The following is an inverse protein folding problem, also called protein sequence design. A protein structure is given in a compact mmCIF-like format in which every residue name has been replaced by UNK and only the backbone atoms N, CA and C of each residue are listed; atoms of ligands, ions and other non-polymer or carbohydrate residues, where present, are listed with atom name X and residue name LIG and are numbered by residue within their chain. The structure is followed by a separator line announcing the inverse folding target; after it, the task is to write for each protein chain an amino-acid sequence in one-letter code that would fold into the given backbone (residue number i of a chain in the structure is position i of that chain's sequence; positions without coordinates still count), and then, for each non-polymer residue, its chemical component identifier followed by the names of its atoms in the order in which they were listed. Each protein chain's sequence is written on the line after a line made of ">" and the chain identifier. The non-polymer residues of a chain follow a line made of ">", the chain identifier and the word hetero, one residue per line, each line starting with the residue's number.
data_IF_908231877715
#
_entry.id   IF_908231877715
#
_cell.length_a   1.000
_cell.length_b   1.000
_cell.length_c   1.000
_cell.angle_alpha   90.00
_cell.angle_beta   90.00
_cell.angle_gamma   90.00
#
_symmetry.space_group_name_H-M   'P 1'
#
loop_
_entity.id
_entity.type
_entity.pdbx_description
1 polymer ?
#
# COMPACT_ATOMS: atom_id res chain seq x y z
N UNK A 1 -7.69 11.78 10.19
CA UNK A 1 -9.06 13.38 9.76
C UNK A 1 -10.39 13.11 10.84
N UNK A 2 -10.88 12.50 10.71
CA UNK A 2 -12.48 12.52 11.91
C UNK A 2 -11.75 12.24 13.46
N UNK A 3 -10.84 11.99 14.00
CA UNK A 3 -10.00 12.16 14.89
C UNK A 3 -9.42 13.47 15.42
N UNK A 4 -9.54 14.36 14.35
CA UNK A 4 -9.11 16.30 14.59
C UNK A 4 -9.89 16.48 14.29
N UNK A 5 -11.14 16.49 13.21
CA UNK A 5 -11.92 17.44 12.16
C UNK A 5 -13.20 16.59 12.78
N UNK A 6 -13.98 16.66 13.35
CA UNK A 6 -15.19 15.33 14.01
C UNK A 6 -16.34 16.26 13.33
N UNK A 7 -16.41 17.55 13.91
CA UNK A 7 -17.30 18.09 13.82
C UNK A 7 -17.47 18.77 12.06
N UNK A 8 -16.51 18.79 11.35
CA UNK A 8 -16.55 19.03 9.97
C UNK A 8 -16.48 17.74 9.08
N UNK A 9 -16.45 16.46 9.35
CA UNK A 9 -16.49 15.64 9.12
C UNK A 9 -17.88 14.43 9.24
N UNK A 10 -18.49 15.57 9.75
CA UNK A 10 -20.20 15.11 10.29
C UNK A 10 -21.11 15.72 8.95
N UNK A 11 -22.18 14.41 8.78
CA UNK A 11 -22.88 14.70 7.46
C UNK A 11 -24.00 15.50 7.92
N UNK A 12 -24.05 16.34 9.00
CA UNK A 12 -25.00 17.96 9.63
C UNK A 12 -24.43 18.77 9.15
N UNK A 13 -22.75 18.54 9.74
CA UNK A 13 -22.48 20.03 9.03
C UNK A 13 -22.37 20.08 7.22
N UNK A 14 -22.12 19.28 6.89
CA UNK A 14 -22.55 19.44 5.08
C UNK A 14 -23.71 20.35 4.97
N UNK A 15 -24.87 19.29 5.62
CA UNK A 15 -26.18 19.87 5.42
C UNK A 15 -26.83 21.54 5.86
N UNK A 16 -25.78 21.92 7.12
CA UNK A 16 -25.67 23.18 7.73
C UNK A 16 -25.17 24.46 6.43
N UNK A 17 -24.15 24.05 6.03
CA UNK A 17 -22.88 24.85 5.12
C UNK A 17 -23.98 24.72 3.87
N UNK A 18 -24.82 23.82 3.04
CA UNK A 18 -25.22 23.98 2.29
C UNK A 18 -26.40 25.22 2.11
N UNK A 19 -27.17 24.69 3.39
CA UNK A 19 -28.68 26.13 4.00
C UNK A 19 -27.80 27.03 3.94
N UNK A 20 -26.65 27.37 4.17
CA UNK A 20 -26.03 29.03 4.42
C UNK A 20 -25.62 29.50 3.11
N UNK A 21 -25.26 28.29 2.53
CA UNK A 21 -24.71 28.79 0.85
C UNK A 21 -26.20 28.95 0.49
N UNK A 22 -27.46 28.53 0.58
CA UNK A 22 -28.83 28.75 -0.54
C UNK A 22 -29.15 30.23 0.33
N UNK A 23 -28.79 30.48 1.51
CA UNK A 23 -29.22 31.90 2.27
C UNK A 23 -28.65 32.91 1.63
N UNK A 24 -27.16 32.62 1.32
CA UNK A 24 -25.97 33.53 0.90
C UNK A 24 -27.03 33.94 -0.62
N UNK A 25 -27.15 32.64 -1.80
CA UNK A 25 -27.60 32.72 -3.01
C UNK A 25 -29.12 33.49 -2.74
N UNK A 26 -29.66 33.68 -1.63
CA UNK A 26 -31.33 34.46 -2.03
C UNK A 26 -30.89 36.16 -1.76
N UNK A 27 -30.13 36.38 -0.80
CA UNK A 27 -29.60 37.52 -0.78
C UNK A 27 -29.75 37.70 1.21
N UNK A 28 -30.21 36.70 1.96
CA UNK A 28 -30.61 36.72 3.14
C UNK A 28 -29.74 36.44 4.23
N UNK A 29 -28.11 36.98 3.83
CA UNK A 29 -27.32 36.35 4.30
C UNK A 29 -25.80 36.96 3.97
N UNK A 30 -24.79 37.82 4.44
CA UNK A 30 -23.97 38.02 4.01
C UNK A 30 -22.90 36.89 4.02
N UNK A 31 -22.27 37.21 2.33
CA UNK A 31 -20.80 35.72 2.12
C UNK A 31 -19.86 35.75 3.07
N UNK A 32 -19.36 37.20 3.28
CA UNK A 32 -17.66 37.41 3.68
C UNK A 32 -18.02 37.40 4.73
N UNK A 33 -19.21 37.76 6.06
CA UNK A 33 -19.45 37.00 7.37
C UNK A 33 -19.60 35.95 7.30
N UNK A 34 -20.35 35.24 6.67
CA UNK A 34 -19.95 33.27 6.40
C UNK A 34 -19.37 32.77 6.23
N UNK A 35 -18.14 33.21 5.65
CA UNK A 35 -17.05 32.63 5.15
C UNK A 35 -16.23 33.17 6.31
N UNK A 36 -16.38 33.87 7.30
CA UNK A 36 -15.54 34.10 8.41
C UNK A 36 -15.54 33.32 9.60
N UNK A 37 -17.40 33.52 9.72
CA UNK A 37 -17.36 32.25 10.61
C UNK A 37 -17.16 30.58 10.54
N UNK A 38 -16.89 30.49 9.64
CA UNK A 38 -16.77 29.18 9.07
C UNK A 38 -15.25 29.27 8.98
N UNK A 39 -13.93 30.13 8.39
CA UNK A 39 -12.92 30.01 8.60
C UNK A 39 -12.23 30.51 10.05
N UNK A 40 -12.56 31.23 10.42
CA UNK A 40 -11.85 31.24 11.74
C UNK A 40 -11.41 30.17 12.87
N UNK A 41 -12.86 29.14 13.09
CA UNK A 41 -12.72 28.12 13.62
C UNK A 41 -11.95 27.19 12.96
N UNK A 42 -11.70 26.98 11.69
CA UNK A 42 -11.45 26.16 11.15
C UNK A 42 -9.61 25.92 11.14
N UNK A 43 -8.79 27.12 10.46
CA UNK A 43 -7.95 27.95 10.81
C UNK A 43 -7.53 27.53 12.07
N UNK A 44 -7.85 27.56 13.25
CA UNK A 44 -7.59 27.18 14.77
C UNK A 44 -7.34 25.79 14.61
N UNK A 45 -8.31 24.93 14.30
CA UNK A 45 -8.02 23.96 14.75
C UNK A 45 -6.98 23.22 13.31
N UNK A 46 -7.12 23.65 12.12
CA UNK A 46 -5.99 22.82 11.57
C UNK A 46 -4.42 23.29 12.29
N UNK A 47 -4.32 24.58 12.79
CA UNK A 47 -3.40 25.45 13.70
C UNK A 47 -3.25 24.14 14.73
N UNK A 48 -3.75 23.86 15.48
CA UNK A 48 -3.92 23.13 16.62
C UNK A 48 -3.15 21.50 16.29
N UNK A 49 -4.24 21.19 15.07
CA UNK A 49 -4.16 20.24 14.98
C UNK A 49 -2.69 19.74 14.14
N UNK A 50 -2.05 20.87 13.41
CA UNK A 50 -0.71 20.69 12.99
C UNK A 50 0.55 20.15 14.40
N UNK A 51 0.26 21.31 15.52
CA UNK A 51 1.01 20.78 16.56
C UNK A 51 0.78 19.97 17.16
N UNK A 52 -0.58 19.05 17.52
CA UNK A 52 -0.59 18.22 18.39
C UNK A 52 -0.66 17.14 17.41
N UNK A 53 -0.95 16.92 16.32
CA UNK A 53 -1.01 15.75 15.71
C UNK A 53 0.51 14.91 15.66
N UNK A 54 1.33 13.89 16.12
CA UNK A 54 1.88 13.20 15.77
C UNK A 54 2.12 13.18 14.16
N UNK A 55 3.31 12.91 13.60
CA UNK A 55 3.63 13.12 12.13
C UNK A 55 4.01 11.49 11.98
N UNK A 56 2.90 10.82 11.35
CA UNK A 56 3.24 9.27 11.38
C UNK A 56 3.87 9.11 10.29
N UNK A 57 5.20 8.83 10.95
CA UNK A 57 6.36 8.26 9.82
C UNK A 57 5.76 7.00 8.70
N UNK A 58 5.71 7.24 7.30
CA UNK A 58 5.67 7.31 6.30
C UNK A 58 6.32 5.53 6.54
N UNK A 59 6.87 5.47 6.77
CA UNK A 59 7.48 4.21 6.90
C UNK A 59 6.97 2.96 8.02
N UNK A 60 6.37 3.75 8.94
CA UNK A 60 5.78 2.75 9.33
C UNK A 60 4.28 2.83 9.13
N UNK A 61 3.83 2.94 7.68
CA UNK A 61 2.78 2.73 7.22
C UNK A 61 3.20 1.59 6.18
N UNK A 62 4.58 1.21 6.14
CA UNK A 62 4.69 -0.21 5.29
C UNK A 62 4.10 -0.75 5.60
N UNK A 63 3.01 -1.86 4.56
CA UNK A 63 2.84 -3.28 4.59
C UNK A 63 3.45 -4.11 3.76
N UNK A 64 4.21 -4.88 4.41
CA UNK A 64 4.71 -6.31 4.07
C UNK A 64 4.24 -6.92 3.23
N UNK A 65 4.63 -6.95 2.22
CA UNK A 65 4.37 -8.45 1.26
C UNK A 65 4.92 -9.59 0.91
N UNK A 66 4.46 -10.52 0.55
CA UNK A 66 5.19 -12.03 0.73
C UNK A 66 6.23 -11.99 -0.73
N UNK A 67 6.36 -11.15 -1.52
CA UNK A 67 7.07 -11.60 -2.09
C UNK A 67 8.41 -10.79 -2.41
N UNK A 68 9.37 -11.40 -2.87
CA UNK A 68 10.72 -10.85 -3.09
C UNK A 68 11.17 -10.12 -4.50
N UNK A 69 11.81 -9.11 -4.16
CA UNK A 69 12.47 -8.88 -5.45
C UNK A 69 13.67 -9.71 -6.23
N UNK A 70 14.09 -10.10 -7.22
CA UNK A 70 14.84 -10.72 -7.52
C UNK A 70 16.63 -10.24 -6.79
N UNK A 71 16.78 -9.12 -6.24
CA UNK A 71 18.02 -8.49 -5.10
C UNK A 71 17.35 -8.99 -3.76
N UNK A 72 16.69 -9.68 -3.53
CA UNK A 72 16.66 -10.34 -2.20
C UNK A 72 16.05 -9.99 -1.46
N UNK A 73 15.65 -8.41 -1.04
CA UNK A 73 14.53 -8.16 -0.37
C UNK A 73 13.63 -8.12 -0.42
N UNK A 74 12.21 -7.84 0.60
CA UNK A 74 10.87 -7.95 0.24
C UNK A 74 10.45 -6.78 -0.34
N UNK A 75 9.49 -6.85 -1.03
CA UNK A 75 8.49 -5.87 -1.86
C UNK A 75 7.65 -5.41 -0.63
N UNK A 76 7.45 -4.46 -0.74
CA UNK A 76 6.94 -3.42 0.02
C UNK A 76 5.21 -2.69 -0.34
N UNK A 77 4.34 -2.86 0.29
CA UNK A 77 3.39 -2.18 -0.10
C UNK A 77 2.99 -0.57 0.13
N UNK A 78 2.85 -0.07 -1.23
CA UNK A 78 3.16 1.80 -0.47
C UNK A 78 1.86 2.28 -1.32
N UNK A 79 1.65 3.13 -0.93
CA UNK A 79 0.46 4.05 -1.43
C UNK A 79 0.52 5.31 -2.36
N UNK A 80 0.38 5.37 -3.74
CA UNK A 80 0.92 6.04 -4.36
C UNK A 80 -0.29 7.11 -4.69
N UNK A 81 -0.09 8.03 -5.79
CA UNK A 81 -1.32 8.82 -6.45
C UNK A 81 -2.63 8.24 -7.39
N UNK A 82 -1.93 7.18 -8.00
CA UNK A 82 -2.60 5.84 -8.56
C UNK A 82 -3.01 5.17 -7.65
N UNK A 83 -2.79 4.77 -6.33
CA UNK A 83 -3.46 3.54 -5.56
C UNK A 83 -2.25 2.76 -5.54
N UNK A 84 -2.70 1.97 -4.79
CA UNK A 84 -1.71 0.75 -4.27
C UNK A 84 -0.74 0.18 -4.63
N UNK A 85 0.30 0.25 -4.66
CA UNK A 85 1.93 -0.06 -5.36
C UNK A 85 2.88 -1.18 -4.18
N UNK A 86 3.61 -1.86 -5.15
CA UNK A 86 4.93 -2.88 -4.61
C UNK A 86 6.16 -2.00 -5.12
N UNK A 87 6.70 -1.83 -3.77
CA UNK A 87 7.88 -1.38 -4.00
C UNK A 87 9.15 -1.73 -3.24
N UNK A 88 10.20 -2.27 -3.84
CA UNK A 88 11.89 -2.35 -2.98
C UNK A 88 11.50 -1.99 -1.65
N UNK A 89 11.92 -2.74 -0.59
CA UNK A 89 12.47 -2.04 0.77
C UNK A 89 13.62 -1.69 0.78
N UNK A 90 14.60 -1.48 -0.23
CA UNK A 90 15.42 -1.23 -0.29
C UNK A 90 16.05 0.50 -1.08
N UNK A 91 14.19 0.94 -1.29
CA UNK A 91 14.40 2.02 -2.10
C UNK A 91 15.38 3.33 -1.17
N UNK A 92 15.93 4.21 -1.69
CA UNK A 92 16.15 4.52 -3.07
C UNK A 92 16.95 3.62 -4.02
N UNK A 93 18.17 3.00 -3.50
CA UNK A 93 18.84 1.87 -4.19
C UNK A 93 18.13 1.09 -5.52
N UNK A 94 17.12 0.10 -4.60
CA UNK A 94 16.67 -0.53 -5.75
C UNK A 94 15.24 0.22 -5.73
N UNK A 95 14.93 0.89 -7.19
CA UNK A 95 13.63 1.63 -7.97
C UNK A 95 12.66 1.00 -8.26
N UNK A 96 12.80 -0.44 -8.37
CA UNK A 96 11.80 -1.48 -8.67
C UNK A 96 10.52 -0.99 -8.24
N UNK A 97 9.59 -0.35 -9.00
CA UNK A 97 7.91 -0.42 -8.91
C UNK A 97 6.86 -0.66 -9.39
N UNK A 98 5.51 -1.46 -9.13
CA UNK A 98 5.06 -2.19 -9.81
C UNK A 98 3.45 -2.26 -9.27
N UNK A 99 2.74 -2.24 -9.99
CA UNK A 99 0.98 -2.06 -9.37
C UNK A 99 0.94 -3.28 -8.78
N UNK A 100 -0.02 -3.70 -7.75
CA UNK A 100 -0.48 -4.40 -7.22
C UNK A 100 -0.85 -5.77 -7.87
N UNK A 101 -0.95 -7.06 -7.86
CA UNK A 101 -1.67 -7.94 -8.76
C UNK A 101 -2.93 -7.99 -8.59
N UNK A 102 -3.49 -7.76 -9.78
CA UNK A 102 -4.52 -7.95 -10.60
C UNK A 102 -5.84 -8.80 -9.16
N UNK A 103 -7.17 -8.34 -9.27
CA UNK A 103 -8.02 -9.08 -8.30
C UNK A 103 -8.21 -10.39 -8.94
N UNK A 104 -9.44 -11.43 -8.58
CA UNK A 104 -9.40 -12.26 -9.27
C UNK A 104 -10.57 -12.27 -10.45
N UNK A 105 -11.22 -10.93 -10.48
CA UNK A 105 -12.26 -10.28 -11.49
C UNK A 105 -11.58 -9.58 -12.72
N UNK A 106 -10.18 -9.59 -12.44
CA UNK A 106 -9.56 -8.95 -13.51
C UNK A 106 -9.48 -10.31 -15.17
N UNK A 107 -9.68 -9.73 -16.07
CA UNK A 107 -9.38 -10.15 -17.54
C UNK A 107 -8.37 -10.96 -17.92
N UNK A 108 -8.28 -11.97 -18.76
CA UNK A 108 -7.05 -12.47 -19.06
C UNK A 108 -5.84 -11.73 -19.31
N UNK A 109 -6.31 -10.34 -20.13
CA UNK A 109 -4.94 -9.52 -20.46
C UNK A 109 -4.34 -8.91 -19.71
N UNK A 110 -5.16 -8.77 -18.88
CA UNK A 110 -4.92 -8.03 -17.19
C UNK A 110 -3.77 -8.88 -16.65
N UNK A 111 -4.47 -9.85 -16.36
CA UNK A 111 -2.91 -10.64 -15.96
C UNK A 111 -1.81 -10.79 -16.85
N UNK A 112 -2.29 -10.73 -18.24
CA UNK A 112 -0.63 -11.01 -18.85
C UNK A 112 -0.14 -9.80 -18.97
N UNK A 113 -0.54 -8.82 -18.89
CA UNK A 113 0.00 -7.44 -19.02
C UNK A 113 0.97 -7.13 -17.86
N UNK A 114 0.14 -7.79 -16.70
CA UNK A 114 0.50 -7.37 -15.02
C UNK A 114 2.01 -8.32 -15.21
N UNK A 115 2.00 -9.40 -15.47
CA UNK A 115 2.98 -10.65 -15.72
C UNK A 115 3.85 -10.14 -16.41
N UNK A 116 4.01 -9.74 -17.41
CA UNK A 116 4.99 -9.16 -18.38
C UNK A 116 5.57 -7.90 -17.33
N UNK A 117 5.00 -6.83 -16.80
CA UNK A 117 5.51 -5.92 -16.38
C UNK A 117 6.63 -5.94 -15.02
N UNK A 118 5.99 -7.16 -14.61
CA UNK A 118 6.13 -8.01 -13.26
C UNK A 118 7.92 -8.52 -13.40
N UNK A 119 7.71 -9.81 -14.45
CA UNK A 119 9.07 -9.94 -15.31
C UNK A 119 10.24 -8.67 -15.43
N UNK A 120 9.83 -8.13 -16.53
CA UNK A 120 10.92 -6.71 -16.86
C UNK A 120 11.37 -5.73 -15.37
N UNK A 121 10.31 -5.82 -14.35
CA UNK A 121 10.52 -5.40 -13.32
C UNK A 121 12.10 -5.85 -12.41
N UNK A 122 11.30 -7.61 -12.26
CA UNK A 122 12.96 -8.12 -11.57
C UNK A 122 14.13 -7.98 -12.64
N UNK A 123 13.98 -8.46 -13.85
CA UNK A 123 15.22 -7.82 -14.92
C UNK A 123 16.03 -7.41 -14.38
N UNK A 124 15.30 -6.14 -14.32
CA UNK A 124 15.88 -4.34 -13.79
C UNK A 124 16.81 -4.83 -12.33
N UNK A 125 15.68 -5.15 -11.58
CA UNK A 125 16.24 -5.33 -10.29
C UNK A 125 17.65 -6.24 -10.00
N UNK A 126 17.59 -7.59 -10.94
CA UNK A 126 18.44 -8.30 -10.93
C UNK A 126 19.95 -7.68 -11.74
N UNK A 127 20.03 -7.10 -12.89
CA UNK A 127 21.16 -6.00 -13.12
C UNK A 127 21.40 -4.88 -12.40
N UNK A 128 20.98 -4.03 -11.55
CA UNK A 128 21.16 -3.44 -10.34
C UNK A 128 21.94 -4.10 -9.46
N UNK A 129 21.53 -5.44 -9.03
CA UNK A 129 22.22 -5.81 -7.94
C UNK A 129 22.65 -7.14 -8.04
N UNK A 130 23.37 -7.80 -8.99
CA UNK A 130 24.14 -8.80 -9.11
C UNK A 130 24.33 -9.69 -8.46
N UNK A 131 25.08 -9.16 -7.14
CA UNK A 131 25.92 -10.15 -6.23
C UNK A 131 24.58 -10.59 -5.37
N UNK A 132 23.55 -9.58 -5.13
CA UNK A 132 22.68 -9.82 -4.32
C UNK A 132 21.44 -10.71 -4.52
N UNK A 133 21.27 -10.42 -5.51
CA UNK A 133 20.42 -11.26 -6.80
C UNK A 133 21.48 -13.51 -6.82
N UNK A 134 22.53 -12.98 -7.10
CA UNK A 134 22.87 -14.98 -6.75
C UNK A 134 23.11 -15.31 -5.14
N UNK A 135 23.29 -14.66 -4.30
CA UNK A 135 22.84 -14.78 -3.03
C UNK A 135 21.29 -15.56 -2.73
N UNK A 136 20.67 -14.50 -3.24
CA UNK A 136 19.02 -15.65 -3.56
C UNK A 136 19.32 -16.79 -3.96
N UNK A 137 19.60 -16.57 -5.77
CA UNK A 137 20.03 -18.28 -5.77
C UNK A 137 20.42 -18.78 -5.30
N UNK A 138 21.33 -19.02 -4.67
CA UNK A 138 21.86 -19.92 -3.66
C UNK A 138 21.19 -20.30 -2.52
N UNK A 139 20.50 -19.49 -1.68
CA UNK A 139 19.56 -19.54 -0.69
C UNK A 139 18.35 -20.57 -1.74
N UNK A 140 17.72 -20.41 -2.63
CA UNK A 140 16.64 -21.32 -2.95
C UNK A 140 17.13 -22.31 -3.67
N UNK A 141 18.45 -22.61 -4.02
CA UNK A 141 19.11 -24.07 -4.03
C UNK A 141 19.26 -24.77 -2.49
N UNK A 142 19.18 -24.27 -2.02
CA UNK A 142 19.86 -24.48 -0.33
C UNK A 142 18.17 -25.12 0.14
N UNK A 143 17.28 -24.26 0.14
CA UNK A 143 15.71 -24.50 0.15
C UNK A 143 15.44 -25.52 -0.21
N UNK A 144 16.13 -25.83 -1.55
CA UNK A 144 14.91 -27.21 -2.35
C UNK A 144 15.49 -28.01 -2.45
N UNK A 145 17.04 -28.14 -1.88
CA UNK A 145 18.03 -29.55 -1.75
C UNK A 145 17.74 -30.01 -0.14
N UNK A 146 17.51 -28.75 0.28
CA UNK A 146 16.94 -29.47 1.95
C UNK A 146 15.22 -30.33 2.01
N UNK A 147 14.21 -29.68 1.06
CA UNK A 147 12.97 -29.81 0.59
C UNK A 147 13.30 -31.60 0.26
N UNK A 148 13.87 -31.44 -1.13
CA UNK A 148 14.61 -32.83 -1.06
C UNK A 148 14.84 -33.71 -0.41
N UNK A 149 15.81 -33.42 0.19
CA UNK A 149 16.11 -34.44 1.66
C UNK A 149 14.99 -35.11 2.46
N UNK A 150 14.31 -33.72 3.09
CA UNK A 150 13.50 -34.15 3.57
C UNK A 150 12.07 -35.40 3.17
N UNK A 151 11.80 -35.05 1.64
CA UNK A 151 11.37 -35.84 1.01
C UNK A 151 11.74 -37.47 0.85
N UNK A 152 12.88 -37.64 0.77
CA UNK A 152 13.51 -39.01 0.93
C UNK A 152 13.78 -39.69 1.99
N UNK A 153 13.56 -38.85 3.05
CA UNK A 153 14.01 -39.13 4.36
C UNK A 153 12.52 -39.58 4.84
N UNK A 154 11.17 -39.89 4.67
CA UNK A 154 10.13 -39.88 4.73
C UNK A 154 9.63 -41.82 4.32
N UNK A 155 9.87 -42.49 5.80
CA UNK A 155 9.50 -43.86 5.09
C UNK A 155 8.14 -43.99 4.93
N UNK A 156 8.23 -45.32 3.28
CA UNK A 156 6.97 -45.58 3.17
C UNK A 156 6.01 -45.95 4.47
N UNK A 157 5.10 -46.50 5.26
CA UNK A 157 4.75 -46.73 6.05
C UNK A 157 2.98 -47.36 4.86
N UNK A 158 3.59 -48.34 4.36
CA UNK A 158 2.61 -49.39 3.93
C UNK A 158 1.76 -49.85 4.74
N UNK A 159 0.47 -50.37 4.34
CA UNK A 159 -0.74 -50.69 4.04
C UNK A 159 -0.65 -51.80 5.37
N UNK A 160 -1.52 -52.11 6.24
CA UNK A 160 -1.70 -53.36 6.24
C UNK A 160 -3.75 -53.97 6.33
N UNK A 161 -4.21 -54.32 5.49
CA UNK A 161 -5.41 -54.56 5.49
C UNK A 161 -5.44 -55.82 6.27
N UNK A 162 -6.08 -55.93 7.31
CA UNK A 162 -6.79 -57.00 7.79
C UNK A 162 -7.81 -57.05 8.50
N UNK A 163 -9.08 -57.91 7.77
CA UNK A 163 -9.96 -58.65 8.34
C UNK A 163 -11.07 -57.70 8.82
#
# INVERSE_FOLDING_TARGET
>A
LSNYFANIMDTGFTSDMEAKLDSVAEGEQDWVEMLKEFFAPFDQAVTETANKAERVDRRSLLQMSEEKCDGGDLLVIRNGRYGKFLSCGRFPECRVAISERPGERATGEVKENWEIAWKAAMEKCAILHPEAAAKVAQEAEAKQSASRKRRKKKPSTGATVNN
#
